data_IF_927242878412
#
_entry.id   IF_927242878412
#
_cell.length_a   1.000
_cell.length_b   1.000
_cell.length_c   1.000
_cell.angle_alpha   90.00
_cell.angle_beta   90.00
_cell.angle_gamma   90.00
#
_symmetry.space_group_name_H-M   'P 1'
#
loop_
_entity.id
_entity.type
_entity.pdbx_description
1 polymer ?
#
# COMPACT_ATOMS: atom_id res chain seq x y z
N UNK A 1 -3.45 -8.19 -17.92
CA UNK A 1 -2.45 -8.06 -16.68
C UNK A 1 -3.65 -8.35 -15.85
N UNK A 2 -3.12 -8.89 -14.33
CA UNK A 2 -3.58 -8.92 -13.37
C UNK A 2 -3.55 -7.83 -12.06
N UNK A 3 -2.58 -7.04 -12.39
CA UNK A 3 -2.06 -5.99 -11.60
C UNK A 3 -2.43 -4.60 -13.20
N UNK A 4 -2.94 -4.02 -12.25
CA UNK A 4 -3.25 -2.27 -13.07
C UNK A 4 -2.97 -1.27 -12.33
N UNK A 5 -2.14 -0.44 -12.51
CA UNK A 5 -1.81 1.27 -12.44
C UNK A 5 -2.85 2.44 -13.32
N UNK A 6 -3.86 2.64 -12.14
CA UNK A 6 -4.54 4.04 -12.80
C UNK A 6 -4.07 5.29 -12.45
N UNK A 7 -3.23 5.75 -12.96
CA UNK A 7 -2.46 7.24 -13.16
C UNK A 7 -3.34 8.49 -12.82
N UNK A 8 -4.57 8.43 -13.24
CA UNK A 8 -5.51 9.86 -13.04
C UNK A 8 -6.39 9.69 -11.59
N UNK A 9 -6.45 7.89 -11.08
CA UNK A 9 -6.79 8.34 -9.88
C UNK A 9 -5.78 7.55 -8.51
N UNK A 10 -4.97 7.08 -9.36
CA UNK A 10 -3.65 6.87 -8.22
C UNK A 10 -3.82 5.77 -7.36
N UNK A 11 -4.43 4.74 -8.14
CA UNK A 11 -4.94 3.41 -7.71
C UNK A 11 -4.00 2.04 -8.52
N UNK A 12 -3.78 1.26 -7.97
CA UNK A 12 -3.63 0.00 -8.18
C UNK A 12 -4.14 -1.02 -7.78
N UNK A 13 -5.09 -1.42 -8.78
CA UNK A 13 -6.26 -2.59 -8.75
C UNK A 13 -5.49 -4.12 -9.06
N UNK A 14 -5.64 -4.83 -7.84
CA UNK A 14 -4.46 -6.11 -8.25
C UNK A 14 -6.05 -7.02 -8.50
N UNK A 15 -5.84 -7.89 -9.71
CA UNK A 15 -7.48 -8.69 -9.75
C UNK A 15 -6.95 -10.72 -9.57
N UNK A 16 -7.66 -11.50 -9.71
CA UNK A 16 -8.14 -12.94 -9.82
C UNK A 16 -8.80 -12.67 -10.49
N UNK A 17 -9.42 -13.83 -11.24
CA UNK A 17 -10.30 -14.30 -11.65
C UNK A 17 -11.72 -13.99 -10.85
N UNK A 18 -11.53 -14.10 -9.50
CA UNK A 18 -12.61 -13.69 -8.30
C UNK A 18 -12.63 -12.86 -7.57
N UNK A 19 -11.70 -12.47 -7.43
CA UNK A 19 -10.83 -11.25 -6.45
C UNK A 19 -10.72 -9.87 -6.70
N UNK A 20 -10.52 -8.96 -6.00
CA UNK A 20 -9.91 -7.87 -6.19
C UNK A 20 -9.54 -6.99 -5.26
N UNK A 21 -8.09 -6.49 -5.16
CA UNK A 21 -7.82 -5.65 -4.10
C UNK A 21 -7.04 -4.93 -4.42
N UNK A 22 -7.52 -3.30 -3.81
CA UNK A 22 -7.19 -2.25 -4.33
C UNK A 22 -6.39 -1.08 -3.29
N UNK A 23 -5.60 -0.39 -3.54
CA UNK A 23 -4.50 0.49 -2.29
C UNK A 23 -4.74 1.68 -3.83
N UNK A 24 -4.64 2.84 -3.13
CA UNK A 24 -4.89 3.99 -3.42
C UNK A 24 -3.45 5.09 -2.71
N UNK A 25 -2.72 5.60 -3.60
CA UNK A 25 -2.01 6.79 -3.33
C UNK A 25 -2.73 8.15 -2.92
N UNK A 26 -3.04 8.16 -1.65
CA UNK A 26 -3.71 9.37 -1.50
C UNK A 26 -2.49 10.41 -1.15
N UNK A 27 -3.17 11.77 -1.63
CA UNK A 27 -2.07 13.02 -2.04
C UNK A 27 -0.92 12.51 -2.47
N UNK A 28 -0.71 11.36 -3.58
CA UNK A 28 -0.03 10.81 -4.12
C UNK A 28 1.19 10.32 -3.48
N UNK A 29 0.78 10.14 -2.18
CA UNK A 29 2.27 10.07 -0.82
C UNK A 29 2.15 8.81 -0.25
N UNK A 30 0.50 8.81 0.56
CA UNK A 30 -0.04 7.79 1.42
C UNK A 30 -0.59 6.67 0.92
N UNK A 31 -0.40 5.52 0.21
CA UNK A 31 -0.79 3.85 0.31
C UNK A 31 -1.47 3.78 1.36
N UNK A 32 -3.35 3.52 0.78
CA UNK A 32 -4.21 3.33 1.52
C UNK A 32 -4.97 2.19 0.69
N UNK A 33 -5.56 1.61 1.88
CA UNK A 33 -6.14 0.20 1.68
C UNK A 33 -7.65 0.34 0.75
N UNK A 34 -7.62 0.62 -0.16
CA UNK A 34 -9.94 0.52 -0.43
C UNK A 34 -10.32 -0.58 -0.66
N UNK A 35 -9.97 -1.46 -0.32
CA UNK A 35 -10.96 -2.95 -1.12
C UNK A 35 -10.17 -4.72 -1.19
N UNK A 36 -10.55 -5.20 -0.24
CA UNK A 36 -10.44 -6.57 -0.78
C UNK A 36 -11.89 -7.22 -0.82
N UNK A 37 -11.99 -8.02 -1.89
CA UNK A 37 -13.55 -8.96 -1.67
C UNK A 37 -13.24 -9.22 -3.15
N UNK A 38 -15.06 -9.60 -3.58
CA UNK A 38 -15.04 -10.30 -4.71
C UNK A 38 -14.92 -9.35 -6.09
N UNK A 39 -14.43 -10.07 -7.21
CA UNK A 39 -13.63 -9.29 -8.44
C UNK A 39 -14.37 -7.71 -9.07
N UNK A 40 -14.28 -6.84 -8.58
CA UNK A 40 -14.76 -5.05 -8.84
C UNK A 40 -14.58 -4.81 -10.79
N UNK A 41 -15.08 -4.60 -10.77
CA UNK A 41 -15.14 -3.87 -12.42
C UNK A 41 -14.38 -2.52 -12.41
N UNK A 42 -13.82 -2.06 -13.66
CA UNK A 42 -12.79 -0.16 -13.43
C UNK A 42 -13.56 0.18 -13.53
N UNK A 43 -14.52 0.66 -12.59
CA UNK A 43 -15.47 1.86 -12.38
C UNK A 43 -15.30 2.78 -11.71
N UNK A 44 -14.71 4.23 -11.26
CA UNK A 44 -14.97 5.02 -9.90
C UNK A 44 -14.62 4.23 -8.98
N UNK A 45 -13.41 3.06 -8.87
CA UNK A 45 -12.92 2.64 -7.77
C UNK A 45 -12.59 3.34 -6.65
N UNK A 46 -12.05 4.70 -7.11
CA UNK A 46 -11.33 5.43 -5.80
C UNK A 46 -12.74 6.26 -5.06
N UNK A 47 -13.97 6.17 -5.52
CA UNK A 47 -15.08 6.37 -4.35
C UNK A 47 -14.98 5.76 -3.58
N UNK A 48 -14.61 4.53 -3.13
CA UNK A 48 -14.48 3.63 -2.39
C UNK A 48 -13.54 3.81 -0.52
N UNK A 49 -12.78 5.15 -1.00
CA UNK A 49 -12.23 5.55 0.33
C UNK A 49 -12.93 6.56 0.79
N UNK A 50 -13.07 5.39 2.18
CA UNK A 50 -14.20 6.25 3.47
C UNK A 50 -13.31 7.72 3.98
N UNK A 51 -13.90 8.94 3.76
CA UNK A 51 -13.29 9.90 4.72
C UNK A 51 -13.98 10.56 5.07
N UNK A 52 -13.46 10.92 6.62
CA UNK A 52 -14.60 12.03 7.84
C UNK A 52 -13.56 13.00 8.22
N UNK A 53 -14.49 14.06 8.14
CA UNK A 53 -13.54 15.46 9.04
C UNK A 53 -12.74 15.49 10.12
N UNK A 54 -11.47 15.35 9.80
CA UNK A 54 -10.47 15.29 10.91
C UNK A 54 -11.38 15.53 12.34
N UNK A 55 -11.07 15.47 13.70
CA UNK A 55 -10.96 16.04 15.17
C UNK A 55 -9.95 17.87 15.10
N UNK A 56 -10.85 18.72 15.49
CA UNK A 56 -9.85 19.69 15.62
C UNK A 56 -8.80 19.26 16.72
N UNK A 57 -7.02 19.70 16.43
CA UNK A 57 -5.99 19.41 17.04
C UNK A 57 -5.20 18.26 16.32
N UNK A 58 -6.27 17.62 15.54
CA UNK A 58 -5.63 16.30 14.47
C UNK A 58 -3.98 16.85 13.81
N UNK A 59 -3.11 16.43 14.68
CA UNK A 59 -1.80 16.18 13.27
C UNK A 59 -2.62 16.13 11.89
N UNK A 60 -1.89 16.60 11.16
CA UNK A 60 -2.56 16.87 9.81
C UNK A 60 -0.95 17.24 8.80
N UNK A 61 -0.59 16.66 7.82
CA UNK A 61 0.48 17.07 6.49
C UNK A 61 -0.48 18.21 5.35
N UNK A 62 -1.48 17.62 5.35
CA UNK A 62 -2.17 18.36 4.47
C UNK A 62 -3.60 19.25 5.18
N UNK A 63 -3.13 20.53 5.52
CA UNK A 63 -3.78 21.61 6.41
C UNK A 63 -5.23 21.96 5.80
N UNK A 64 -5.07 22.07 4.31
CA UNK A 64 -6.14 22.64 3.74
C UNK A 64 -6.79 21.09 3.50
N UNK A 65 -6.63 19.93 3.30
CA UNK A 65 -7.79 18.89 3.74
C UNK A 65 -7.99 18.84 5.19
N UNK A 66 -9.13 18.56 5.53
CA UNK A 66 -10.19 18.47 6.56
C UNK A 66 -10.38 16.76 6.42
N UNK A 67 -10.34 16.42 5.33
CA UNK A 67 -10.99 14.89 5.96
C UNK A 67 -9.24 13.94 5.51
N UNK A 68 -8.09 14.63 5.94
CA UNK A 68 -7.21 13.58 5.85
C UNK A 68 -6.77 13.56 7.20
N UNK A 69 -6.00 12.65 7.74
CA UNK A 69 -5.65 12.10 8.72
C UNK A 69 -5.43 10.49 8.89
N UNK A 70 -4.17 10.46 10.09
CA UNK A 70 -3.45 9.10 9.85
C UNK A 70 -4.80 8.01 10.35
N UNK A 71 -4.48 8.61 11.93
CA UNK A 71 -5.52 7.84 12.50
C UNK A 71 -6.79 7.49 11.85
N UNK A 72 -7.60 7.88 10.95
CA UNK A 72 -8.23 7.37 9.87
C UNK A 72 -8.16 6.56 8.83
N UNK A 73 -7.36 7.18 7.83
CA UNK A 73 -6.86 7.04 7.02
C UNK A 73 -6.82 5.12 6.90
N UNK A 74 -7.52 4.02 6.07
CA UNK A 74 -6.65 3.07 6.19
C UNK A 74 -5.12 2.62 5.57
N UNK A 75 -4.14 2.96 6.66
CA UNK A 75 -2.81 2.73 5.88
C UNK A 75 -2.87 1.40 5.43
N UNK A 76 -2.21 1.50 3.94
CA UNK A 76 -1.55 -0.14 3.60
C UNK A 76 -0.80 -0.68 4.89
N UNK A 77 0.01 0.37 4.87
CA UNK A 77 1.39 -0.32 5.46
C UNK A 77 1.68 1.10 6.98
N UNK A 78 1.20 1.01 7.82
CA UNK A 78 1.11 2.01 8.87
C UNK A 78 2.07 2.04 9.79
N UNK A 79 3.04 2.99 9.86
CA UNK A 79 3.80 3.23 11.16
C UNK A 79 3.69 3.71 12.40
N UNK A 80 4.35 3.57 12.97
CA UNK A 80 3.96 4.10 14.75
C UNK A 80 4.31 5.78 14.69
N UNK A 81 3.34 6.78 15.32
CA UNK A 81 3.23 7.99 15.48
C UNK A 81 2.49 8.90 14.10
N UNK A 82 3.30 10.09 14.19
CA UNK A 82 2.83 11.30 13.14
C UNK A 82 1.40 11.43 13.22
N UNK A 83 0.60 11.09 14.55
CA UNK A 83 -0.84 11.24 14.96
C UNK A 83 -1.28 9.99 14.51
N UNK A 84 -1.04 8.87 13.92
CA UNK A 84 -1.43 7.53 14.09
C UNK A 84 -0.73 7.12 15.45
N UNK A 85 -1.28 6.15 16.55
CA UNK A 85 -1.19 5.35 17.29
C UNK A 85 -1.42 4.16 17.45
N UNK A 86 -2.33 3.59 16.46
CA UNK A 86 -2.64 2.18 16.64
C UNK A 86 -1.39 1.62 16.36
N UNK A 87 -1.95 -0.37 16.43
CA UNK A 87 -0.80 -0.94 16.09
C UNK A 87 -0.50 -0.87 14.58
N UNK A 88 1.40 -1.00 14.67
CA UNK A 88 1.71 -0.79 13.62
C UNK A 88 2.27 -1.86 12.86
N UNK A 89 2.58 -1.58 11.66
CA UNK A 89 2.72 -2.88 10.67
C UNK A 89 4.12 -3.34 10.83
N UNK A 90 5.23 -2.37 11.85
CA UNK A 90 6.08 -3.06 12.06
C UNK A 90 6.93 -1.41 12.59
N UNK A 91 7.47 -2.41 13.99
CA UNK A 91 8.39 -1.45 14.70
C UNK A 91 10.08 -1.57 14.41
N UNK A 92 10.56 0.18 14.65
CA UNK A 92 11.75 -0.30 14.57
C UNK A 92 12.66 1.44 15.85
N UNK A 93 13.81 0.67 15.80
CA UNK A 93 14.66 1.36 17.13
C UNK A 93 15.82 1.77 16.22
N UNK A 94 15.82 3.49 16.26
CA UNK A 94 16.80 4.60 15.25
C UNK A 94 18.25 4.49 16.88
N UNK A 95 19.26 4.72 16.46
CA UNK A 95 19.95 4.84 16.86
C UNK A 95 20.06 5.92 17.70
N UNK A 96 19.16 7.06 17.98
CA UNK A 96 19.12 8.25 18.74
C UNK A 96 18.04 7.94 19.17
N UNK A 97 17.29 6.85 19.27
CA UNK A 97 16.12 6.17 20.45
C UNK A 97 14.82 6.11 19.94
N UNK A 98 14.49 7.30 19.25
CA UNK A 98 13.28 7.30 18.32
C UNK A 98 12.63 6.13 17.30
N UNK A 99 11.25 5.73 17.72
CA UNK A 99 10.91 4.54 17.16
C UNK A 99 10.09 4.96 16.10
N UNK A 100 10.22 6.44 15.98
CA UNK A 100 8.36 6.97 15.10
C UNK A 100 9.67 6.89 13.19
N UNK A 101 8.69 6.46 12.28
CA UNK A 101 8.78 6.26 11.05
C UNK A 101 8.21 7.37 10.33
N UNK A 102 8.42 7.85 9.23
CA UNK A 102 7.41 8.26 8.03
C UNK A 102 7.80 7.68 6.47
N UNK A 103 7.10 6.79 6.33
CA UNK A 103 7.25 6.49 4.77
C UNK A 103 6.23 6.55 4.18
N UNK A 104 6.69 7.10 3.13
CA UNK A 104 5.85 7.66 1.86
C UNK A 104 6.22 7.03 0.46
N UNK A 105 5.41 6.47 -0.26
CA UNK A 105 5.45 6.24 -1.71
C UNK A 105 6.32 7.07 -2.56
N UNK A 106 7.49 6.18 -3.21
CA UNK A 106 8.54 6.21 -3.78
C UNK A 106 8.11 6.31 -5.03
N UNK A 107 7.76 4.98 -5.60
CA UNK A 107 7.98 4.22 -7.01
C UNK A 107 7.48 3.19 -6.82
N UNK A 108 6.96 2.82 -7.79
CA UNK A 108 5.99 1.03 -7.95
C UNK A 108 6.86 0.39 -8.82
N UNK A 109 6.95 -1.10 -9.56
CA UNK A 109 6.91 -1.85 -10.50
C UNK A 109 6.15 -2.85 -10.45
N UNK A 110 5.83 -3.06 -11.85
CA UNK A 110 4.82 -4.50 -12.24
C UNK A 110 5.75 -5.04 -12.90
N UNK A 111 6.12 -6.70 -12.55
CA UNK A 111 6.91 -7.28 -13.72
C UNK A 111 6.01 -8.70 -13.66
N UNK A 112 6.43 -9.51 -15.05
CA UNK A 112 5.93 -10.74 -14.77
C UNK A 112 6.22 -11.74 -13.68
N UNK A 113 5.94 -13.05 -13.22
CA UNK A 113 6.28 -13.84 -12.12
C UNK A 113 6.69 -13.49 -10.72
N UNK A 114 6.94 -14.14 -10.18
CA UNK A 114 7.37 -13.59 -8.49
C UNK A 114 8.74 -13.65 -8.36
N UNK A 115 9.35 -13.19 -7.76
CA UNK A 115 10.82 -12.61 -7.48
C UNK A 115 11.22 -14.16 -6.39
N UNK A 116 12.14 -14.69 -6.29
CA UNK A 116 12.37 -15.37 -5.35
C UNK A 116 13.21 -14.46 -4.25
N UNK A 117 12.70 -15.23 -3.43
CA UNK A 117 13.14 -14.12 -1.62
C UNK A 117 13.99 -15.60 -0.91
N UNK A 118 15.07 -14.66 -0.69
CA UNK A 118 16.28 -15.83 -0.16
C UNK A 118 15.99 -16.02 1.08
N UNK A 119 16.24 -16.90 1.75
CA UNK A 119 16.17 -17.31 3.42
C UNK A 119 15.06 -17.64 3.62
N UNK A 120 13.70 -17.68 3.05
CA UNK A 120 12.70 -17.49 3.21
C UNK A 120 11.44 -18.31 2.93
N UNK A 121 10.99 -19.55 3.39
CA UNK A 121 9.71 -20.45 3.13
C UNK A 121 9.21 -19.36 2.25
N UNK A 122 8.87 -19.42 0.67
CA UNK A 122 8.19 -18.47 -0.05
C UNK A 122 7.21 -19.34 -0.96
N UNK A 123 5.64 -19.60 -1.18
CA UNK A 123 5.42 -19.51 -2.54
C UNK A 123 6.45 -19.23 -3.89
N UNK A 124 6.24 -19.87 -4.85
CA UNK A 124 7.19 -19.99 -6.06
C UNK A 124 6.59 -20.32 -7.02
N UNK A 125 6.51 -19.72 -8.31
CA UNK A 125 5.94 -20.29 -10.06
C UNK A 125 7.25 -21.27 -10.57
N UNK A 126 6.60 -21.66 -10.99
CA UNK A 126 7.22 -22.33 -12.52
C UNK A 126 7.91 -21.68 -13.23
N UNK A 127 7.08 -20.81 -13.76
CA UNK A 127 6.81 -20.37 -15.22
C UNK A 127 6.31 -18.42 -14.47
N UNK A 128 6.99 -17.83 -15.40
CA UNK A 128 6.76 -16.20 -14.98
C UNK A 128 5.57 -15.75 -14.98
N UNK A 129 4.64 -16.92 -16.32
CA UNK A 129 3.37 -16.45 -16.70
C UNK A 129 2.27 -16.49 -16.02
N UNK A 130 2.72 -17.28 -14.42
CA UNK A 130 1.81 -18.03 -13.41
C UNK A 130 1.32 -17.00 -12.38
N UNK A 131 2.29 -15.78 -12.53
CA UNK A 131 2.32 -14.41 -11.38
C UNK A 131 2.26 -13.43 -12.11
N UNK A 132 1.99 -12.35 -11.93
CA UNK A 132 2.18 -11.02 -11.77
C UNK A 132 3.00 -10.32 -10.22
N UNK A 133 4.10 -9.57 -10.47
CA UNK A 133 4.08 -8.88 -9.19
C UNK A 133 4.30 -7.31 -8.80
N UNK A 134 3.76 -6.73 -8.30
CA UNK A 134 3.76 -5.65 -7.79
C UNK A 134 4.95 -5.32 -6.64
N UNK A 135 5.61 -4.57 -6.88
CA UNK A 135 6.36 -3.86 -6.05
C UNK A 135 6.14 -2.36 -5.63
N UNK A 136 6.25 -1.87 -4.10
CA UNK A 136 6.01 -0.20 -4.15
C UNK A 136 7.21 0.04 -3.36
N UNK A 137 7.85 1.00 -3.58
CA UNK A 137 8.68 1.53 -2.67
C UNK A 137 8.13 2.32 -1.90
N UNK A 138 8.80 1.92 -0.81
CA UNK A 138 7.93 3.30 0.09
C UNK A 138 10.00 3.86 1.00
N UNK A 139 9.78 4.82 1.10
CA UNK A 139 10.93 5.93 1.81
C UNK A 139 10.97 6.84 3.17
N UNK A 140 11.14 6.69 3.73
CA UNK A 140 11.59 8.19 5.13
C UNK A 140 12.52 8.89 4.69
N UNK A 141 12.21 10.24 4.09
CA UNK A 141 12.93 11.20 3.79
C UNK A 141 14.45 11.71 4.81
N UNK A 142 14.01 11.47 6.24
CA UNK A 142 14.50 11.83 7.25
C UNK A 142 15.58 10.81 7.66
N UNK A 143 15.20 9.62 7.70
CA UNK A 143 16.08 8.48 8.01
C UNK A 143 16.56 7.77 6.87
N UNK A 144 16.35 7.65 5.94
CA UNK A 144 16.63 6.80 4.56
C UNK A 144 16.33 5.33 4.80
N UNK A 145 15.63 5.05 5.42
CA UNK A 145 14.88 3.80 5.74
C UNK A 145 14.03 3.52 4.90
N UNK A 146 13.89 2.34 3.93
CA UNK A 146 12.99 1.92 3.42
C UNK A 146 12.33 0.85 3.51
N UNK A 147 11.21 0.72 2.97
CA UNK A 147 10.43 -0.69 3.20
C UNK A 147 9.90 -0.75 1.22
N UNK A 148 10.23 -2.09 0.99
CA UNK A 148 9.29 -2.31 -0.23
C UNK A 148 8.25 -3.44 -0.29
N UNK A 149 7.49 -3.13 -0.51
CA UNK A 149 5.56 -3.80 -0.88
C UNK A 149 5.20 -5.20 -1.63
N UNK A 150 5.54 -5.93 -1.42
CA UNK A 150 5.70 -6.85 -2.76
C UNK A 150 4.39 -7.52 -2.62
N UNK A 151 3.36 -7.78 -3.88
CA UNK A 151 1.90 -8.51 -3.97
C UNK A 151 2.19 -9.14 -5.21
N UNK A 152 2.27 -10.59 -5.18
CA UNK A 152 2.05 -11.51 -5.87
C UNK A 152 0.80 -11.68 -6.21
N UNK A 153 0.36 -11.97 -7.36
CA UNK A 153 -1.07 -11.97 -7.89
C UNK A 153 -0.65 -13.42 -8.64
N UNK A 154 -1.40 -14.29 -8.17
CA UNK A 154 -1.45 -15.76 -9.05
C UNK A 154 -2.71 -15.63 -9.79
N UNK A 155 -2.32 -16.00 -11.19
CA UNK A 155 -3.42 -15.87 -12.40
C UNK A 155 -4.50 -17.02 -12.34
N UNK A 156 -4.34 -18.02 -11.96
CA UNK A 156 -5.27 -19.34 -11.76
C UNK A 156 -5.64 -19.72 -10.82
N UNK A 157 -4.59 -18.98 -9.62
CA UNK A 157 -5.10 -19.69 -7.91
C UNK A 157 -6.12 -18.73 -7.13
N UNK A 158 -6.70 -17.67 -8.13
CA UNK A 158 -7.40 -17.07 -7.05
C UNK A 158 -6.28 -16.72 -5.75
N UNK A 159 -5.05 -16.35 -5.83
CA UNK A 159 -4.48 -15.99 -4.90
C UNK A 159 -3.69 -14.50 -4.77
N UNK A 160 -3.60 -13.66 -3.96
CA UNK A 160 -2.52 -11.90 -4.05
C UNK A 160 -1.92 -12.86 -2.79
#
# INVERSE_FOLDING_TARGET
MPILFDKQQQLFHLQTNKTSYVIQLVHDRHPAHLYWGPRLRQASIASLLYSIERCSFSPNYHAEDRTFAFDTLPQEYPGYGRGDYREPAFEIALPNGSTISDLHYVSHQITAGKPKLDGLPATYVEQDSEADTLEIVLRDELTGIEAVLQYSVFNELNAI
#
